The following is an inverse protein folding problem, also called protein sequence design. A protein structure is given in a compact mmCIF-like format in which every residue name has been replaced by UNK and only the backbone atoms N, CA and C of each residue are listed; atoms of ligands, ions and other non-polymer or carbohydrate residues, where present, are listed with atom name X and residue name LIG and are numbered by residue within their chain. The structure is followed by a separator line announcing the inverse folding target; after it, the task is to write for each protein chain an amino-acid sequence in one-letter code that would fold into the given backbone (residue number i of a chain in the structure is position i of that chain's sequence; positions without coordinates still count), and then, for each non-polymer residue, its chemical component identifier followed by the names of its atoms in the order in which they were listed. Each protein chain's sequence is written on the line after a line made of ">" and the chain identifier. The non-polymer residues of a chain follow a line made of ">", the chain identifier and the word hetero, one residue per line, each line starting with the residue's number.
data_IF_523371933491
#
_entry.id   IF_523371933491
#
_cell.length_a   1.000
_cell.length_b   1.000
_cell.length_c   1.000
_cell.angle_alpha   90.00
_cell.angle_beta   90.00
_cell.angle_gamma   90.00
#
_symmetry.space_group_name_H-M   'P 1'
#
loop_
_entity.id
_entity.type
_entity.pdbx_description
1 polymer ?
#
# COMPACT_ATOMS: atom_id res chain seq x y z
N UNK A 1 -38.01 8.72 15.31
CA UNK A 1 -38.08 7.04 16.07
C UNK A 1 -38.91 6.26 15.40
N UNK A 2 -38.38 5.56 14.93
CA UNK A 2 -39.01 4.25 14.23
C UNK A 2 -39.38 3.24 15.58
N UNK A 3 -40.68 2.96 15.49
CA UNK A 3 -41.13 1.65 16.90
C UNK A 3 -40.92 0.28 16.47
N UNK A 4 -39.96 0.14 16.95
CA UNK A 4 -39.35 -1.39 16.51
C UNK A 4 -40.02 -2.71 17.23
N UNK A 5 -41.20 -3.38 17.14
CA UNK A 5 -41.52 -4.89 17.81
C UNK A 5 -40.55 -5.62 18.07
N UNK A 6 -40.77 -6.54 19.28
CA UNK A 6 -39.87 -7.85 19.53
C UNK A 6 -39.74 -8.28 18.93
N UNK A 7 -41.09 -9.02 18.02
CA UNK A 7 -41.12 -10.13 17.03
C UNK A 7 -39.51 -9.69 15.66
N UNK A 8 -39.58 -8.12 15.62
CA UNK A 8 -38.81 -8.18 14.29
C UNK A 8 -36.89 -8.08 14.93
N UNK A 9 -36.99 -8.25 16.36
CA UNK A 9 -35.57 -8.83 16.64
C UNK A 9 -34.52 -9.82 16.70
N UNK A 10 -33.72 -10.03 16.27
CA UNK A 10 -33.11 -11.07 16.23
C UNK A 10 -32.00 -11.29 16.30
N UNK A 11 -31.55 -12.71 16.78
CA UNK A 11 -29.93 -13.02 17.55
C UNK A 11 -29.11 -12.61 16.21
N UNK A 12 -28.10 -11.74 16.58
CA UNK A 12 -27.06 -11.28 16.02
C UNK A 12 -27.25 -9.82 14.73
N UNK A 13 -28.77 -9.20 14.98
CA UNK A 13 -28.87 -8.27 14.25
C UNK A 13 -28.10 -6.46 15.21
N UNK A 14 -27.65 -6.08 14.51
CA UNK A 14 -27.21 -4.65 15.06
C UNK A 14 -27.99 -3.50 14.65
N UNK A 15 -28.42 -1.99 15.05
CA UNK A 15 -28.85 -0.80 14.54
C UNK A 15 -27.70 0.48 14.41
N UNK A 16 -28.03 0.74 13.22
CA UNK A 16 -27.16 1.99 13.04
C UNK A 16 -27.05 2.78 14.41
N UNK A 17 -28.19 3.11 14.95
CA UNK A 17 -27.97 4.02 16.41
C UNK A 17 -28.77 3.27 17.31
N UNK A 18 -28.68 3.89 18.73
CA UNK A 18 -29.35 3.29 19.90
C UNK A 18 -30.36 2.37 19.75
N UNK A 19 -30.54 1.50 20.52
CA UNK A 19 -32.40 1.03 20.70
C UNK A 19 -32.36 1.40 22.48
N UNK A 20 -33.89 1.95 22.36
CA UNK A 20 -34.11 2.22 23.39
C UNK A 20 -35.35 1.51 23.76
N UNK A 21 -36.01 1.46 25.45
CA UNK A 21 -36.75 0.91 25.65
C UNK A 21 -37.91 1.65 25.86
N UNK A 22 -37.40 3.12 25.78
CA UNK A 22 -38.78 4.14 25.75
C UNK A 22 -37.77 5.66 25.23
N UNK A 23 -38.14 6.67 25.42
CA UNK A 23 -37.31 7.82 24.87
C UNK A 23 -36.04 7.83 25.74
N UNK A 24 -35.65 6.77 27.10
CA UNK A 24 -34.92 7.57 28.30
C UNK A 24 -34.10 6.52 28.57
N UNK A 25 -34.42 5.36 28.52
CA UNK A 25 -33.81 4.02 28.89
C UNK A 25 -33.07 3.07 27.77
N UNK A 26 -31.69 3.36 27.71
CA UNK A 26 -30.78 2.37 27.21
C UNK A 26 -30.57 1.21 26.76
N UNK A 27 -31.44 0.66 25.43
CA UNK A 27 -31.33 -1.38 26.00
C UNK A 27 -29.99 -1.79 25.01
N UNK A 28 -29.81 -0.92 23.99
CA UNK A 28 -28.45 -1.38 23.19
C UNK A 28 -28.02 -0.65 22.52
N UNK A 29 -26.30 -0.23 22.90
CA UNK A 29 -25.99 0.86 22.19
C UNK A 29 -25.80 0.01 20.89
N UNK A 30 -25.55 1.13 19.59
CA UNK A 30 -25.40 1.37 18.52
C UNK A 30 -24.58 -0.04 18.20
N UNK A 31 -23.81 -0.63 16.64
CA UNK A 31 -23.31 -1.39 16.49
C UNK A 31 -23.00 -2.80 17.59
N UNK A 32 -24.26 -2.70 19.04
CA UNK A 32 -24.24 -3.79 19.39
C UNK A 32 -24.58 -5.18 18.84
N UNK A 33 -24.74 -6.25 18.83
CA UNK A 33 -25.37 -7.22 18.24
C UNK A 33 -26.54 -7.75 19.34
N UNK A 34 -27.61 -7.83 18.86
CA UNK A 34 -28.73 -8.34 20.14
C UNK A 34 -28.47 -10.14 20.32
N UNK A 35 -27.73 -10.43 21.85
CA UNK A 35 -27.82 -11.59 21.98
C UNK A 35 -29.44 -12.04 22.34
N UNK A 36 -29.18 -14.06 22.44
CA UNK A 36 -30.16 -14.97 22.67
C UNK A 36 -30.68 -14.80 23.78
N UNK A 37 -29.65 -14.45 24.76
CA UNK A 37 -30.11 -14.21 26.40
C UNK A 37 -30.89 -13.04 26.39
N UNK A 38 -30.03 -11.90 25.89
CA UNK A 38 -31.45 -10.33 25.51
C UNK A 38 -32.89 -10.65 25.29
N UNK A 39 -32.62 -11.47 24.13
CA UNK A 39 -34.43 -11.70 23.63
C UNK A 39 -35.04 -12.50 24.78
N UNK A 40 -34.58 -13.69 25.34
CA UNK A 40 -34.92 -14.21 26.29
C UNK A 40 -35.62 -13.69 27.37
N UNK A 41 -34.81 -12.43 27.89
CA UNK A 41 -35.18 -11.42 28.82
C UNK A 41 -35.54 -10.33 28.62
N UNK A 42 -36.37 -10.26 27.32
CA UNK A 42 -36.95 -9.56 27.25
C UNK A 42 -38.71 -10.12 26.86
N UNK A 43 -38.41 -11.04 26.47
CA UNK A 43 -39.64 -11.73 26.37
C UNK A 43 -40.14 -12.25 28.12
N UNK A 44 -39.77 -12.37 28.84
CA UNK A 44 -39.85 -12.91 30.19
C UNK A 44 -40.44 -11.64 31.11
N UNK A 45 -39.66 -10.18 30.34
CA UNK A 45 -40.05 -9.25 31.38
C UNK A 45 -41.34 -8.68 30.71
N UNK A 46 -41.53 -8.93 29.20
CA UNK A 46 -43.19 -8.36 28.92
C UNK A 46 -42.93 -6.91 27.61
N UNK A 47 -41.32 -6.77 27.23
CA UNK A 47 -40.86 -5.63 27.13
C UNK A 47 -41.32 -6.12 25.54
N UNK A 48 -42.60 -5.53 24.31
CA UNK A 48 -42.85 -5.66 23.25
C UNK A 48 -42.64 -4.55 22.39
N UNK A 49 -42.04 -3.22 22.78
CA UNK A 49 -41.58 -2.25 21.77
C UNK A 49 -40.74 -1.40 21.79
N UNK A 50 -39.74 -1.05 21.08
CA UNK A 50 -38.28 -0.05 21.42
C UNK A 50 -38.63 0.96 20.32
N UNK A 51 -38.22 1.59 20.46
CA UNK A 51 -37.69 2.80 19.78
C UNK A 51 -36.23 3.02 19.31
N UNK A 52 -36.00 3.28 18.53
CA UNK A 52 -34.47 3.55 17.76
C UNK A 52 -34.45 4.76 16.45
N UNK A 53 -33.57 5.79 16.42
CA UNK A 53 -33.71 6.86 15.43
C UNK A 53 -32.90 5.86 13.94
N UNK A 54 -32.62 4.81 14.07
CA UNK A 54 -31.35 4.20 12.90
C UNK A 54 -32.78 3.11 12.63
N UNK A 55 -32.09 2.66 11.26
CA UNK A 55 -32.54 1.29 10.63
C UNK A 55 -31.83 0.20 11.29
N UNK A 56 -32.04 -1.03 10.71
CA UNK A 56 -31.98 -2.42 10.79
C UNK A 56 -30.29 -2.44 10.42
N UNK A 57 -29.74 -2.43 10.64
CA UNK A 57 -27.79 -2.87 10.42
C UNK A 57 -27.83 -4.59 10.67
N UNK A 58 -27.49 -5.50 9.71
CA UNK A 58 -27.34 -6.73 9.64
C UNK A 58 -25.66 -6.69 10.28
N UNK A 59 -25.40 -7.52 11.93
CA UNK A 59 -24.52 -6.96 12.32
C UNK A 59 -22.92 -7.44 11.45
N UNK A 60 -22.15 -6.21 11.83
CA UNK A 60 -20.61 -5.83 11.05
C UNK A 60 -20.56 -5.04 9.90
N UNK A 61 -20.23 -3.95 9.46
CA UNK A 61 -19.66 -3.90 7.71
C UNK A 61 -18.48 -4.40 7.94
N UNK A 62 -18.72 -5.41 7.00
CA UNK A 62 -17.92 -5.83 5.89
C UNK A 62 -18.71 -4.90 4.35
N UNK A 63 -18.05 -3.68 4.76
CA UNK A 63 -18.75 -2.91 3.72
C UNK A 63 -18.60 -3.37 2.52
N UNK A 64 -20.10 -4.20 1.61
CA UNK A 64 -20.72 -4.88 0.89
C UNK A 64 -22.13 -4.65 0.96
N UNK A 65 -22.88 -3.36 0.10
CA UNK A 65 -24.42 -2.94 -0.36
C UNK A 65 -24.47 -4.38 -0.95
N UNK A 66 -25.76 -5.24 -0.57
CA UNK A 66 -26.14 -6.39 -0.49
C UNK A 66 -26.84 -5.45 -1.78
N UNK A 67 -26.77 -5.89 -2.77
CA UNK A 67 -27.12 -6.03 -4.73
C UNK A 67 -27.78 -7.10 -4.29
N UNK A 68 -28.71 -7.78 -4.43
CA UNK A 68 -29.51 -9.10 -5.00
C UNK A 68 -29.16 -8.96 -6.34
N UNK A 69 -28.37 -10.38 -6.11
CA UNK A 69 -28.67 -11.26 -7.53
C UNK A 69 -28.24 -10.32 -9.14
N UNK A 70 -26.56 -10.67 -9.13
CA UNK A 70 -26.22 -10.21 -10.59
C UNK A 70 -24.53 -10.99 -10.43
N UNK A 71 -24.54 -12.47 -10.94
CA UNK A 71 -23.39 -13.34 -10.35
C UNK A 71 -22.17 -13.04 -11.56
N UNK A 72 -21.96 -12.45 -12.77
CA UNK A 72 -20.96 -12.66 -13.32
C UNK A 72 -20.54 -11.29 -13.58
N UNK A 73 -21.07 -10.26 -13.10
CA UNK A 73 -20.73 -8.73 -14.13
C UNK A 73 -19.33 -8.26 -13.12
N UNK A 74 -19.42 -8.55 -11.79
CA UNK A 74 -18.56 -7.68 -10.29
C UNK A 74 -17.28 -8.30 -10.67
N UNK A 75 -17.00 -9.73 -11.49
CA UNK A 75 -15.54 -10.35 -11.33
C UNK A 75 -15.16 -9.86 -12.51
N UNK A 76 -15.79 -10.16 -13.94
CA UNK A 76 -15.50 -9.34 -15.25
C UNK A 76 -14.61 -7.96 -15.43
N UNK A 77 -15.42 -6.96 -14.45
CA UNK A 77 -15.33 -5.69 -14.08
C UNK A 77 -13.75 -5.60 -13.05
N UNK A 78 -13.57 -6.57 -12.10
CA UNK A 78 -12.58 -5.99 -11.62
C UNK A 78 -11.06 -6.52 -12.28
N UNK A 79 -11.19 -8.11 -12.76
CA UNK A 79 -10.13 -8.23 -13.57
C UNK A 79 -9.79 -6.99 -15.13
N UNK A 80 -10.50 -6.67 -15.86
CA UNK A 80 -10.65 -5.94 -16.23
C UNK A 80 -10.47 -4.74 -16.15
N UNK A 81 -10.85 -4.20 -15.14
CA UNK A 81 -10.04 -3.20 -14.29
C UNK A 81 -8.86 -2.80 -14.10
N UNK A 82 -7.73 -4.32 -13.61
CA UNK A 82 -6.58 -4.47 -13.41
C UNK A 82 -5.87 -4.16 -14.63
N UNK A 83 -6.44 -5.23 -15.70
CA UNK A 83 -5.60 -5.34 -16.88
C UNK A 83 -6.12 -3.58 -17.34
N UNK A 84 -6.43 -3.03 -17.68
CA UNK A 84 -6.60 -1.71 -18.09
C UNK A 84 -5.83 -0.79 -17.18
N UNK A 85 -5.60 -0.87 -15.92
CA UNK A 85 -4.15 0.13 -15.14
C UNK A 85 -3.38 -0.22 -15.63
N UNK A 86 -2.68 -1.78 -15.67
CA UNK A 86 -1.59 -2.38 -16.30
C UNK A 86 -1.20 -1.53 -17.18
N UNK A 87 -1.82 -1.91 -18.57
CA UNK A 87 -1.90 -1.19 -19.89
C UNK A 87 -1.91 0.44 -19.44
N UNK A 88 -2.52 1.01 -18.98
CA UNK A 88 -2.31 2.93 -19.04
C UNK A 88 -0.95 2.97 -18.24
N UNK A 89 -0.69 2.25 -16.89
CA UNK A 89 0.62 2.38 -16.41
C UNK A 89 1.67 2.05 -17.38
N UNK A 90 1.61 1.00 -18.05
CA UNK A 90 2.84 0.82 -19.48
C UNK A 90 2.52 1.85 -20.71
N UNK A 91 1.58 1.93 -21.13
CA UNK A 91 1.22 3.16 -21.81
C UNK A 91 1.76 4.58 -21.36
N UNK A 92 1.70 4.75 -20.02
CA UNK A 92 2.47 6.00 -19.72
C UNK A 92 3.74 6.13 -19.32
N UNK A 93 4.34 4.85 -19.49
CA UNK A 93 6.11 4.66 -19.47
C UNK A 93 7.30 5.12 -20.51
N UNK A 94 6.12 4.71 -21.64
CA UNK A 94 6.71 5.06 -23.06
C UNK A 94 6.86 6.50 -23.62
N UNK A 95 6.82 7.12 -22.53
CA UNK A 95 6.61 9.20 -23.06
C UNK A 95 8.09 9.44 -22.56
N UNK A 96 8.41 10.03 -23.27
CA UNK A 96 9.92 10.26 -22.44
C UNK A 96 9.88 11.72 -21.87
N UNK A 97 9.21 12.15 -21.67
CA UNK A 97 8.78 13.55 -20.27
C UNK A 97 8.26 12.45 -19.43
N UNK A 98 8.06 11.67 -18.69
CA UNK A 98 7.63 11.11 -17.77
C UNK A 98 8.23 10.95 -16.50
N UNK A 99 7.76 12.10 -15.66
CA UNK A 99 8.48 12.66 -14.23
C UNK A 99 8.30 11.43 -13.61
N UNK A 100 9.05 11.05 -12.47
CA UNK A 100 9.14 10.28 -11.36
C UNK A 100 7.74 9.83 -10.71
N UNK A 101 7.37 10.78 -10.27
CA UNK A 101 5.96 11.16 -9.74
C UNK A 101 4.65 10.79 -10.81
N UNK A 102 4.82 11.05 -12.27
CA UNK A 102 4.12 10.38 -12.59
C UNK A 102 3.69 9.01 -13.00
N UNK A 103 5.72 8.67 -12.91
CA UNK A 103 5.17 6.88 -12.97
C UNK A 103 5.30 5.93 -11.05
N UNK A 104 5.03 6.99 -10.03
CA UNK A 104 4.83 6.71 -9.02
C UNK A 104 3.10 6.21 -9.01
N UNK A 105 2.79 7.49 -9.38
CA UNK A 105 0.67 7.46 -9.69
C UNK A 105 0.73 6.25 -10.32
N UNK A 106 1.02 5.56 -11.53
CA UNK A 106 0.61 4.87 -12.42
C UNK A 106 0.74 3.62 -11.55
N UNK A 107 2.09 3.44 -10.94
CA UNK A 107 2.22 2.30 -10.00
C UNK A 107 1.35 2.46 -8.89
N UNK A 108 0.94 3.57 -8.25
CA UNK A 108 0.02 3.66 -7.12
C UNK A 108 -1.45 2.75 -7.51
N UNK A 109 -2.14 3.62 -8.81
CA UNK A 109 -3.16 2.96 -9.01
C UNK A 109 -3.52 1.57 -9.54
N UNK A 110 -2.00 0.91 -9.76
CA UNK A 110 -2.06 -0.28 -10.29
C UNK A 110 -1.80 -1.02 -9.04
N UNK A 111 -1.36 -0.72 -7.67
CA UNK A 111 -1.35 -1.17 -6.40
C UNK A 111 -2.30 -1.22 -5.70
N UNK A 112 -3.49 -0.15 -5.96
CA UNK A 112 -4.61 0.08 -5.10
C UNK A 112 -6.01 -1.02 -6.03
N UNK A 113 -5.53 -1.50 -7.12
CA UNK A 113 -6.45 -2.75 -7.87
C UNK A 113 -6.29 -3.55 -7.48
N UNK A 114 -4.57 -4.09 -7.02
CA UNK A 114 -4.38 -5.56 -6.50
C UNK A 114 -5.00 -5.52 -5.02
N UNK A 115 -5.16 -4.31 -4.30
CA UNK A 115 -5.84 -4.08 -3.18
C UNK A 115 -6.88 -4.86 -3.11
N UNK A 116 -8.28 -3.58 -4.23
CA UNK A 116 -9.72 -4.17 -4.22
C UNK A 116 -9.35 -5.76 -4.86
N UNK A 117 -8.40 -6.36 -5.63
CA UNK A 117 -8.64 -7.15 -5.61
C UNK A 117 -8.51 -8.45 -4.53
N UNK A 118 -7.61 -8.36 -3.72
CA UNK A 118 -7.54 -8.67 -2.61
C UNK A 118 -9.12 -8.79 -1.32
N UNK A 119 -9.46 -8.01 -1.42
CA UNK A 119 -10.62 -7.59 -0.79
C UNK A 119 -11.97 -8.14 -1.82
N UNK A 120 -11.89 -8.28 -2.38
CA UNK A 120 -12.50 -9.00 -3.67
C UNK A 120 -12.53 -10.33 -2.77
N UNK A 121 -10.85 -11.31 -2.79
CA UNK A 121 -10.86 -12.73 -2.78
C UNK A 121 -11.73 -12.94 -1.08
N UNK A 122 -11.19 -12.22 -0.08
CA UNK A 122 -11.94 -12.03 1.43
C UNK A 122 -13.06 -12.23 1.36
N UNK A 123 -13.99 -10.87 0.69
CA UNK A 123 -15.20 -10.79 0.31
C UNK A 123 -15.98 -12.04 0.08
N UNK A 124 -15.66 -12.43 -0.86
CA UNK A 124 -16.00 -13.47 -2.21
C UNK A 124 -15.85 -14.98 -0.93
N UNK A 125 -14.93 -15.21 -0.58
CA UNK A 125 -14.72 -16.12 0.97
C UNK A 125 -15.51 -16.44 1.50
N UNK A 126 -15.88 -14.74 2.09
CA UNK A 126 -17.01 -14.78 3.37
C UNK A 126 -18.07 -14.94 2.73
N UNK A 127 -18.54 -14.44 1.74
CA UNK A 127 -19.99 -14.85 1.78
C UNK A 127 -20.26 -16.13 1.04
N UNK A 128 -19.10 -16.38 -0.08
CA UNK A 128 -19.53 -17.80 -1.21
C UNK A 128 -19.02 -19.05 -0.46
N UNK A 129 -18.03 -18.83 0.65
CA UNK A 129 -16.97 -19.96 1.08
C UNK A 129 -16.21 -20.60 -0.25
N UNK A 130 -15.86 -19.93 -1.14
CA UNK A 130 -15.31 -20.19 -2.33
C UNK A 130 -14.06 -19.32 -2.39
N UNK A 131 -12.83 -19.30 -2.93
CA UNK A 131 -12.11 -18.78 -4.06
C UNK A 131 -12.29 -19.17 -5.56
N UNK A 132 -11.41 -18.44 -5.99
CA UNK A 132 -11.14 -18.97 -7.60
C UNK A 132 -9.94 -18.95 -7.91
N UNK A 133 -9.08 -20.14 -7.89
CA UNK A 133 -7.93 -20.53 -7.95
C UNK A 133 -7.55 -20.18 -9.14
N UNK A 134 -7.79 -20.17 -10.29
CA UNK A 134 -7.65 -20.04 -11.69
C UNK A 134 -7.37 -18.54 -12.02
N UNK A 135 -8.54 -17.91 -11.76
CA UNK A 135 -8.48 -16.24 -11.39
C UNK A 135 -7.43 -15.49 -10.27
N UNK A 136 -6.87 -16.49 -9.11
CA UNK A 136 -6.04 -16.09 -8.07
C UNK A 136 -4.53 -16.52 -8.85
N UNK A 137 -4.21 -17.33 -10.08
CA UNK A 137 -2.98 -17.90 -10.06
C UNK A 137 -2.72 -16.88 -11.40
N UNK A 138 -3.60 -16.23 -11.99
CA UNK A 138 -3.44 -15.09 -13.04
C UNK A 138 -3.40 -13.94 -12.79
N UNK A 139 -3.95 -13.50 -11.55
CA UNK A 139 -3.92 -12.46 -11.21
C UNK A 139 -2.28 -12.17 -10.32
N UNK A 140 -1.77 -12.98 -9.77
CA UNK A 140 -0.48 -13.23 -9.30
C UNK A 140 0.53 -13.11 -9.83
N UNK A 141 0.33 -14.08 -11.47
CA UNK A 141 1.18 -13.77 -12.35
C UNK A 141 1.35 -12.82 -13.02
N UNK A 142 0.33 -12.09 -13.49
CA UNK A 142 0.82 -10.11 -13.77
C UNK A 142 1.13 -9.81 -12.40
N UNK A 143 1.13 -9.72 -11.54
CA UNK A 143 1.88 -9.03 -10.02
C UNK A 143 2.93 -9.56 -9.95
N UNK A 144 3.90 -10.64 -10.30
CA UNK A 144 4.99 -10.91 -10.47
C UNK A 144 5.60 -10.66 -11.31
N UNK A 145 5.35 -10.11 -12.67
CA UNK A 145 5.68 -9.50 -13.93
C UNK A 145 6.11 -8.22 -13.10
N UNK A 146 4.50 -7.54 -12.79
CA UNK A 146 4.65 -5.84 -12.64
C UNK A 146 6.01 -5.37 -11.47
N UNK A 147 6.02 -6.39 -10.34
CA UNK A 147 7.06 -6.29 -9.60
C UNK A 147 8.04 -6.10 -10.20
N UNK A 148 8.52 -6.82 -11.12
CA UNK A 148 9.43 -7.36 -11.16
C UNK A 148 9.78 -6.27 -12.73
N UNK A 149 9.36 -5.22 -13.55
CA UNK A 149 9.13 -4.02 -14.04
C UNK A 149 9.29 -3.10 -13.42
N UNK A 150 8.97 -3.13 -12.11
CA UNK A 150 8.29 -2.15 -11.59
C UNK A 150 9.36 -1.65 -9.84
N UNK A 151 10.22 -2.42 -9.65
CA UNK A 151 10.64 -2.74 -8.36
C UNK A 151 11.12 -1.72 -7.82
N UNK A 152 11.37 -0.64 -8.54
CA UNK A 152 11.71 0.42 -7.75
C UNK A 152 10.46 1.77 -7.06
N UNK A 153 9.85 1.58 -7.54
CA UNK A 153 8.29 1.86 -7.14
C UNK A 153 7.32 1.63 -6.37
N UNK A 154 7.39 0.36 -6.35
CA UNK A 154 6.31 -0.76 -5.67
C UNK A 154 6.76 -1.00 -4.55
N UNK A 155 8.03 -0.88 -4.11
CA UNK A 155 8.64 -0.84 -2.55
C UNK A 155 8.69 0.56 -1.85
N UNK A 156 8.23 1.48 -2.74
CA UNK A 156 8.13 3.12 -2.19
C UNK A 156 6.56 3.47 -1.48
N UNK A 157 5.80 2.69 -2.37
CA UNK A 157 4.36 3.24 -1.65
C UNK A 157 4.21 2.66 -0.25
N UNK A 158 3.84 3.89 0.25
CA UNK A 158 3.35 4.48 1.45
C UNK A 158 1.74 4.17 1.88
N UNK A 159 1.29 3.29 2.28
CA UNK A 159 0.02 3.25 2.78
C UNK A 159 -0.55 4.69 3.42
N UNK A 160 0.07 5.22 4.17
CA UNK A 160 -0.62 6.67 4.93
C UNK A 160 -0.98 7.51 3.92
N UNK A 161 -1.22 7.59 2.45
CA UNK A 161 -1.88 8.65 1.26
C UNK A 161 -3.58 8.22 1.84
N UNK A 162 -3.97 8.75 2.70
CA UNK A 162 -5.54 9.34 2.88
C UNK A 162 -6.17 8.41 3.34
N UNK A 163 -7.18 8.25 3.54
CA UNK A 163 -8.69 7.45 4.26
C UNK A 163 -8.69 6.13 4.09
N UNK A 164 -7.84 5.26 4.68
CA UNK A 164 -8.25 3.94 4.20
C UNK A 164 -9.56 3.31 4.05
N UNK A 165 -10.19 3.14 2.90
CA UNK A 165 -11.76 2.25 2.39
C UNK A 165 -11.19 1.32 2.55
N UNK A 166 -10.16 0.33 2.65
CA UNK A 166 -9.62 -1.05 2.62
C UNK A 166 -9.29 -1.55 4.79
N UNK A 167 -10.23 -2.87 4.67
CA UNK A 167 -9.10 -3.61 5.84
C UNK A 167 -7.98 -3.71 6.87
N UNK A 168 -7.75 -3.28 7.15
CA UNK A 168 -6.15 -3.34 7.61
C UNK A 168 -5.65 -4.45 6.96
N UNK A 169 -6.38 -6.01 7.15
CA UNK A 169 -5.79 -7.43 6.28
C UNK A 169 -5.25 -7.23 5.36
N UNK A 170 -6.49 -6.49 4.97
CA UNK A 170 -6.56 -6.79 2.98
C UNK A 170 -4.59 -5.89 2.77
N UNK A 171 -4.66 -4.55 3.73
CA UNK A 171 -3.58 -4.42 3.33
C UNK A 171 -2.22 -4.69 3.52
N UNK A 172 -2.14 -5.55 4.66
CA UNK A 172 -1.46 -6.45 5.30
C UNK A 172 -1.45 -7.41 4.19
N UNK A 173 -1.80 -7.94 3.55
CA UNK A 173 -1.29 -9.35 2.84
C UNK A 173 -0.73 -8.56 1.32
N UNK A 174 -1.20 -7.42 0.95
CA UNK A 174 -1.06 -6.73 -0.25
C UNK A 174 0.56 -6.34 -0.08
N UNK A 175 0.96 -5.94 0.96
CA UNK A 175 2.38 -5.39 1.72
C UNK A 175 3.08 -6.81 1.78
N UNK A 176 2.71 -7.48 2.54
CA UNK A 176 3.53 -8.98 2.58
C UNK A 176 3.40 -9.50 1.08
N UNK A 177 2.34 -9.65 0.15
CA UNK A 177 2.74 -10.25 -1.21
C UNK A 177 3.92 -9.50 -1.80
N UNK A 178 3.37 -8.53 -1.95
CA UNK A 178 4.85 -7.44 -2.66
C UNK A 178 5.97 -7.55 -2.04
N UNK A 179 6.29 -7.86 -0.79
CA UNK A 179 7.76 -8.05 -0.48
C UNK A 179 7.97 -9.75 -0.52
N UNK A 180 7.32 -10.41 -0.16
CA UNK A 180 7.62 -11.80 -0.54
C UNK A 180 7.83 -11.97 -1.70
N UNK A 181 6.88 -11.40 -2.56
CA UNK A 181 7.79 -11.59 -4.13
C UNK A 181 8.99 -10.99 -4.60
N UNK A 182 9.40 -9.77 -3.96
CA UNK A 182 10.44 -9.43 -4.18
C UNK A 182 11.81 -9.77 -3.70
N UNK A 183 11.29 -10.24 -2.42
CA UNK A 183 12.28 -12.03 -1.88
C UNK A 183 12.52 -13.16 -2.52
N UNK A 184 11.12 -13.37 -3.11
CA UNK A 184 11.48 -14.52 -4.38
C UNK A 184 12.16 -13.93 -5.19
N UNK A 185 12.06 -13.08 -5.82
CA UNK A 185 13.04 -12.47 -7.19
C UNK A 185 14.14 -12.52 -6.78
N UNK A 186 14.57 -11.98 -5.42
CA UNK A 186 15.89 -11.86 -5.35
C UNK A 186 16.81 -13.62 -5.15
N UNK A 187 15.51 -14.51 -4.61
CA UNK A 187 16.02 -16.06 -4.27
C UNK A 187 15.84 -16.73 -5.77
N UNK A 188 15.73 -15.36 -7.01
CA UNK A 188 16.04 -16.78 -8.18
C UNK A 188 14.68 -17.87 -8.34
N UNK A 189 13.54 -17.41 -7.63
CA UNK A 189 12.23 -18.50 -8.05
C UNK A 189 11.89 -18.47 -9.13
N UNK A 190 11.63 -19.53 -9.67
CA UNK A 190 10.49 -19.39 -10.80
C UNK A 190 9.80 -19.18 -10.56
N UNK A 191 9.06 -18.27 -11.84
CA UNK A 191 7.55 -18.34 -11.86
C UNK A 191 6.61 -18.63 -12.01
N UNK A 192 6.75 -20.52 -11.72
CA UNK A 192 5.74 -21.49 -10.70
C UNK A 192 5.92 -21.48 -9.55
N UNK A 193 6.66 -21.47 -8.90
CA UNK A 193 6.94 -20.91 -7.50
C UNK A 193 6.50 -19.52 -6.74
N UNK A 194 6.75 -18.47 -7.45
CA UNK A 194 6.57 -17.44 -7.23
C UNK A 194 4.57 -17.07 -7.10
N UNK A 195 4.21 -17.79 -8.17
CA UNK A 195 2.81 -17.92 -8.46
C UNK A 195 2.17 -18.55 -7.12
N UNK A 196 2.56 -19.55 -6.68
CA UNK A 196 2.62 -20.38 -5.36
C UNK A 196 3.03 -19.75 -3.97
N UNK A 197 3.78 -18.68 -3.90
CA UNK A 197 3.97 -17.84 -2.88
C UNK A 197 3.30 -17.03 -2.93
N UNK A 198 2.77 -16.20 -4.12
CA UNK A 198 2.11 -15.18 -4.17
C UNK A 198 0.56 -15.59 -3.87
N UNK A 199 0.08 -16.32 -4.56
CA UNK A 199 -0.94 -17.31 -3.70
C UNK A 199 -1.42 -17.63 -2.40
N UNK A 200 -0.08 -18.31 -1.83
CA UNK A 200 0.09 -18.49 -0.21
C UNK A 200 0.26 -17.05 0.30
N UNK A 201 0.76 -15.69 0.25
CA UNK A 201 0.36 -14.34 0.78
C UNK A 201 -0.79 -13.87 0.61
N UNK A 202 -1.94 -14.15 -0.88
CA UNK A 202 -2.57 -13.38 -0.52
C UNK A 202 -3.66 -14.24 0.29
N UNK A 203 -3.73 -15.35 0.94
CA UNK A 203 -4.68 -15.82 1.31
C UNK A 203 -4.33 -16.51 3.16
N UNK A 204 -3.02 -15.59 3.40
CA UNK A 204 -2.61 -16.67 4.47
C UNK A 204 -3.43 -15.87 5.58
N UNK A 205 -3.62 -15.11 5.93
CA UNK A 205 -4.68 -14.25 6.86
C UNK A 205 -6.57 -14.55 6.63
N UNK A 206 -6.73 -15.25 5.57
CA UNK A 206 -8.23 -15.48 5.37
C UNK A 206 -8.68 -16.22 6.60
N UNK A 207 -8.09 -17.24 7.27
CA UNK A 207 -8.19 -17.81 8.16
C UNK A 207 -9.06 -16.99 9.72
N UNK A 208 -8.61 -15.70 9.71
CA UNK A 208 -8.89 -14.31 10.55
C UNK A 208 -10.26 -14.33 10.58
N UNK A 209 -11.28 -14.40 9.33
CA UNK A 209 -12.93 -14.48 8.83
C UNK A 209 -13.45 -15.11 9.98
N UNK A 210 -12.85 -16.09 10.34
CA UNK A 210 -13.28 -17.75 11.17
C UNK A 210 -13.27 -17.08 12.77
N UNK A 211 -12.69 -15.74 13.23
CA UNK A 211 -12.65 -15.35 14.72
C UNK A 211 -13.37 -13.78 14.54
N UNK A 212 -14.27 -13.78 15.61
CA UNK A 212 -14.63 -12.95 16.12
C UNK A 212 -14.31 -11.01 16.08
N UNK A 213 -14.60 -10.58 14.93
CA UNK A 213 -13.74 -9.30 14.34
C UNK A 213 -13.24 -7.97 15.39
N UNK A 214 -14.20 -8.27 16.64
CA UNK A 214 -13.73 -7.66 18.34
C UNK A 214 -12.39 -7.95 18.35
N UNK A 215 -11.81 -9.14 17.86
CA UNK A 215 -10.51 -9.91 18.43
C UNK A 215 -9.43 -9.07 17.43
N UNK A 216 -9.69 -8.48 16.64
CA UNK A 216 -8.74 -8.17 15.47
C UNK A 216 -8.43 -7.05 14.86
N UNK A 217 -9.51 -6.38 15.38
CA UNK A 217 -10.00 -4.62 14.77
C UNK A 217 -10.26 -4.16 16.03
N UNK A 218 -9.61 -4.28 17.20
CA UNK A 218 -9.31 -3.92 18.52
C UNK A 218 -8.08 -2.69 18.74
N UNK A 219 -8.58 -1.80 18.68
CA UNK A 219 -7.47 -0.54 19.44
C UNK A 219 -6.77 -0.51 20.43
N UNK A 220 -6.90 -1.50 21.40
CA UNK A 220 -6.25 -1.68 22.58
C UNK A 220 -5.48 -2.91 22.55
N UNK A 221 -3.97 -2.89 23.18
CA UNK A 221 -3.67 -4.18 23.03
C UNK A 221 -4.33 -5.53 23.90
N UNK A 222 -3.95 -6.49 22.90
CA UNK A 222 -4.53 -7.94 23.22
C UNK A 222 -4.51 -8.23 24.38
N UNK A 223 -4.94 -8.94 24.94
CA UNK A 223 -4.61 -10.05 26.22
C UNK A 223 -4.06 -11.49 25.90
N UNK A 224 -3.40 -11.70 26.76
CA UNK A 224 -2.95 -13.61 26.63
C UNK A 224 -3.89 -14.10 26.03
N UNK A 225 -5.19 -14.24 26.74
CA UNK A 225 -6.04 -14.83 26.29
C UNK A 225 -6.69 -14.56 24.80
N UNK A 226 -6.58 -13.43 24.47
CA UNK A 226 -6.87 -13.06 23.02
C UNK A 226 -5.80 -13.41 22.28
N UNK A 227 -4.53 -13.21 22.22
CA UNK A 227 -3.62 -13.44 21.35
C UNK A 227 -3.65 -15.01 21.32
N UNK A 228 -4.11 -15.84 22.07
CA UNK A 228 -4.28 -17.56 22.25
C UNK A 228 -5.35 -17.72 20.52
N UNK A 229 -6.27 -16.96 20.89
CA UNK A 229 -7.65 -17.27 20.01
C UNK A 229 -7.07 -16.38 18.76
N UNK A 230 -6.29 -15.53 18.38
CA UNK A 230 -5.63 -15.24 16.84
C UNK A 230 -5.02 -15.64 16.79
N UNK A 231 -4.06 -16.25 16.90
CA UNK A 231 -3.15 -17.30 16.81
C UNK A 231 -4.13 -18.19 16.17
N UNK A 232 -5.24 -18.65 16.43
CA UNK A 232 -5.76 -19.95 15.74
C UNK A 232 -6.15 -19.73 14.03
N UNK A 233 -5.68 -18.82 13.66
CA UNK A 233 -5.97 -18.31 12.29
C UNK A 233 -5.22 -19.19 11.40
N UNK A 234 -3.63 -19.57 11.85
CA UNK A 234 -3.02 -20.11 10.86
C UNK A 234 -3.69 -21.47 10.30
N UNK A 235 -4.24 -22.49 11.77
CA UNK A 235 -5.16 -23.25 11.65
C UNK A 235 -6.31 -23.08 10.67
N UNK A 236 -7.25 -22.39 10.93
CA UNK A 236 -8.45 -21.95 10.44
C UNK A 236 -8.00 -22.11 8.55
N UNK A 237 -6.90 -21.31 8.35
CA UNK A 237 -6.44 -20.47 7.32
C UNK A 237 -6.05 -22.19 6.48
N UNK A 238 -5.87 -22.86 7.37
CA UNK A 238 -5.15 -23.89 6.60
C UNK A 238 -6.32 -25.40 6.11
N UNK A 239 -7.30 -25.22 6.98
CA UNK A 239 -8.53 -26.20 7.10
C UNK A 239 -9.35 -25.42 5.72
N UNK A 240 -9.34 -24.20 6.02
CA UNK A 240 -10.24 -23.70 4.52
C UNK A 240 -9.41 -23.97 3.19
N UNK A 241 -7.62 -23.92 3.22
CA UNK A 241 -7.03 -24.08 1.74
C UNK A 241 -7.36 -25.83 1.26
N UNK A 242 -6.99 -26.73 2.55
CA UNK A 242 -7.58 -27.70 2.47
C UNK A 242 -8.90 -28.30 1.67
N UNK A 243 -10.11 -27.48 1.94
CA UNK A 243 -11.20 -27.53 1.75
C UNK A 243 -11.38 -27.27 0.81
N UNK A 244 -10.70 -25.86 -0.01
CA UNK A 244 -11.01 -25.40 -0.91
C UNK A 244 -9.81 -26.33 -2.57
N UNK A 245 -9.08 -27.31 -2.25
CA UNK A 245 -8.57 -28.26 -2.67
C UNK A 245 -6.93 -27.38 -2.91
N UNK A 246 -6.74 -26.67 -2.26
CA UNK A 246 -5.14 -25.67 -2.55
C UNK A 246 -3.99 -27.23 -2.74
N UNK A 247 -2.76 -26.38 -3.57
CA UNK A 247 -1.42 -27.52 -2.96
C UNK A 247 -0.85 -27.59 -1.66
N UNK A 248 -0.56 -28.59 -1.33
CA UNK A 248 0.13 -29.32 -0.13
C UNK A 248 1.26 -27.96 0.23
N UNK A 249 1.92 -27.45 -1.10
CA UNK A 249 2.54 -26.85 -0.52
C UNK A 249 2.45 -25.02 -0.21
N UNK A 250 1.40 -24.70 -0.52
CA UNK A 250 0.31 -23.24 -0.10
C UNK A 250 -0.29 -23.69 0.94
N UNK A 251 -0.99 -25.06 1.52
CA UNK A 251 -1.48 -25.80 2.83
C UNK A 251 -0.25 -25.43 3.71
N UNK A 252 0.49 -25.59 3.54
CA UNK A 252 1.56 -26.11 4.82
C UNK A 252 2.47 -24.37 4.40
N UNK A 253 2.73 -23.56 3.73
CA UNK A 253 2.80 -22.22 3.76
C UNK A 253 2.67 -21.59 4.57
N UNK A 254 0.69 -21.42 4.52
CA UNK A 254 0.05 -20.94 5.07
C UNK A 254 0.00 -20.84 6.58
N UNK A 255 -0.04 -22.60 7.01
CA UNK A 255 -0.05 -23.20 8.57
C UNK A 255 1.47 -22.42 9.65
N UNK A 256 2.56 -22.21 8.21
CA UNK A 256 3.88 -22.32 9.58
C UNK A 256 4.40 -20.87 9.21
N UNK A 257 3.63 -19.96 8.90
CA UNK A 257 4.48 -18.60 8.34
C UNK A 257 4.06 -17.73 9.82
N UNK A 258 3.98 -18.19 10.63
CA UNK A 258 4.21 -17.92 11.74
C UNK A 258 5.29 -18.79 13.18
N UNK A 259 5.58 -19.78 12.22
CA UNK A 259 6.84 -21.06 12.82
C UNK A 259 7.93 -19.86 12.29
N UNK A 260 8.82 -19.78 14.02
CA UNK A 260 10.36 -19.20 13.91
C UNK A 260 11.33 -20.67 13.79
N UNK A 261 12.57 -20.55 13.37
CA UNK A 261 13.66 -21.25 13.18
C UNK A 261 13.85 -22.01 14.22
N UNK A 262 13.73 -21.27 15.61
CA UNK A 262 14.34 -21.39 16.68
C UNK A 262 13.42 -22.15 17.61
N UNK A 263 12.39 -22.54 17.03
CA UNK A 263 10.70 -23.20 17.17
C UNK A 263 9.99 -22.67 18.54
N UNK A 264 10.69 -21.29 18.20
CA UNK A 264 9.32 -20.46 19.45
C UNK A 264 7.98 -19.82 18.61
N UNK A 265 8.15 -20.17 17.62
CA UNK A 265 6.77 -20.07 16.61
C UNK A 265 5.29 -20.71 16.83
N UNK A 266 4.51 -20.25 15.87
CA UNK A 266 2.92 -21.39 16.17
C UNK A 266 2.85 -21.75 14.63
N UNK A 267 2.22 -22.69 14.53
CA UNK A 267 0.97 -23.43 15.90
C UNK A 267 1.59 -24.90 16.44
N UNK A 268 2.87 -25.51 15.21
CA UNK A 268 3.31 -26.83 15.05
C UNK A 268 4.59 -26.92 16.45
N UNK A 269 5.44 -25.49 16.09
CA UNK A 269 6.55 -25.23 16.77
C UNK A 269 8.24 -25.65 16.16
N UNK A 270 7.64 -25.60 14.75
CA UNK A 270 9.17 -26.28 14.13
C UNK A 270 10.27 -25.58 14.03
N UNK A 271 11.56 -26.42 13.81
CA UNK A 271 12.50 -25.30 14.20
C UNK A 271 13.27 -25.80 12.13
N UNK A 272 13.99 -25.20 12.38
CA UNK A 272 14.71 -24.70 10.47
C UNK A 272 13.68 -25.58 9.48
N UNK A 273 14.58 -26.62 9.38
CA UNK A 273 14.46 -27.43 7.97
C UNK A 273 13.17 -28.20 7.71
N UNK A 274 12.11 -28.19 9.18
CA UNK A 274 10.54 -28.85 9.29
C UNK A 274 9.85 -27.17 8.44
N UNK A 275 10.42 -25.77 8.69
CA UNK A 275 9.63 -24.89 7.91
C UNK A 275 10.22 -24.75 6.28
N UNK A 276 8.69 -24.91 6.05
CA UNK A 276 8.05 -24.87 4.70
C UNK A 276 9.15 -23.89 4.03
N UNK A 277 9.69 -23.58 3.03
CA UNK A 277 10.31 -22.40 2.09
C UNK A 277 9.26 -21.27 2.26
N UNK A 278 8.15 -21.30 1.53
CA UNK A 278 7.53 -19.93 1.46
C UNK A 278 7.13 -20.19 3.12
N UNK A 279 6.55 -20.62 3.83
CA UNK A 279 6.56 -20.22 4.99
C UNK A 279 7.89 -19.43 5.81
N UNK A 280 8.87 -19.74 5.05
CA UNK A 280 10.13 -18.76 6.02
C UNK A 280 10.25 -17.42 5.21
N UNK A 281 10.03 -17.25 3.81
CA UNK A 281 9.82 -15.98 3.55
C UNK A 281 8.72 -15.24 4.04
N UNK A 282 7.44 -16.03 3.61
CA UNK A 282 5.88 -15.24 4.37
C UNK A 282 6.54 -14.68 5.76
N UNK A 283 7.33 -15.26 6.73
CA UNK A 283 7.34 -14.69 8.12
C UNK A 283 8.49 -13.91 7.90
N UNK A 284 9.36 -13.79 7.31
CA UNK A 284 9.90 -12.49 7.39
C UNK A 284 9.40 -11.59 6.63
N UNK A 285 8.66 -11.51 5.42
CA UNK A 285 8.12 -10.38 5.39
C UNK A 285 7.04 -9.93 5.76
N UNK A 286 6.14 -10.87 6.08
CA UNK A 286 4.91 -10.48 7.52
C UNK A 286 5.43 -9.70 8.65
N UNK A 287 6.86 -9.18 9.26
CA UNK A 287 7.69 -9.50 10.44
C UNK A 287 8.26 -7.73 9.88
N UNK A 288 8.46 -7.71 8.80
CA UNK A 288 8.95 -6.03 8.41
C UNK A 288 7.80 -5.30 8.02
N UNK A 289 6.47 -6.20 6.98
CA UNK A 289 5.33 -5.59 7.29
C UNK A 289 5.06 -4.90 8.55
N UNK A 290 4.87 -5.67 9.42
CA UNK A 290 4.46 -5.53 10.90
C UNK A 290 5.39 -4.36 11.45
N UNK A 291 6.49 -4.24 11.27
CA UNK A 291 7.74 -3.26 11.81
C UNK A 291 6.99 -1.72 10.95
N UNK A 292 6.96 -1.80 9.85
CA UNK A 292 7.16 -0.43 9.04
C UNK A 292 5.35 0.03 9.11
N UNK A 293 4.60 -1.12 9.06
CA UNK A 293 2.82 -0.67 9.14
C UNK A 293 2.62 0.33 10.41
N UNK A 294 2.00 1.56 10.43
CA UNK A 294 1.04 1.74 11.43
C UNK A 294 0.35 0.63 11.84
N UNK A 295 -0.33 0.58 12.96
CA UNK A 295 -1.50 -0.19 13.66
C UNK A 295 -2.27 0.43 14.48
N UNK A 296 -3.68 0.14 14.92
CA UNK A 296 -4.64 0.88 15.68
C UNK A 296 -3.70 1.20 17.14
N UNK A 297 -2.76 0.14 17.69
CA UNK A 297 -2.08 0.38 19.13
C UNK A 297 -0.80 0.54 18.35
N UNK A 298 0.13 0.62 17.50
CA UNK A 298 1.51 1.27 17.30
C UNK A 298 1.66 1.93 16.22
N UNK A 299 2.30 2.84 16.45
CA UNK A 299 2.97 3.70 15.26
C UNK A 299 4.18 2.61 14.75
N UNK A 300 4.09 3.42 13.39
CA UNK A 300 4.81 2.70 12.49
C UNK A 300 6.43 3.33 13.01
N UNK A 301 7.46 1.89 12.27
CA UNK A 301 9.03 2.67 12.75
C UNK A 301 9.50 2.56 11.52
N UNK A 302 10.40 3.47 11.09
CA UNK A 302 11.61 3.38 10.37
C UNK A 302 11.42 2.27 9.46
N UNK A 303 11.79 2.39 8.05
CA UNK A 303 12.32 0.92 6.99
C UNK A 303 13.67 1.02 7.68
N UNK A 304 14.45 1.82 7.71
CA UNK A 304 15.80 1.24 8.28
C UNK A 304 15.86 0.97 9.78
N UNK A 305 15.11 1.22 10.55
CA UNK A 305 14.82 0.36 12.43
C UNK A 305 14.18 -0.62 12.17
N UNK A 306 13.02 -1.29 10.99
CA UNK A 306 13.09 -2.54 10.76
C UNK A 306 14.10 -3.50 10.53
N UNK A 307 14.74 -3.18 8.81
CA UNK A 307 15.76 -4.23 8.67
C UNK A 307 16.53 -4.37 9.34
N UNK A 308 17.18 -3.39 10.22
CA UNK A 308 18.19 -3.64 11.82
C UNK A 308 17.56 -4.85 12.15
N UNK A 309 16.51 -4.66 13.06
CA UNK A 309 15.68 -5.64 13.64
C UNK A 309 16.21 -6.74 13.09
N UNK A 310 15.68 -7.17 11.54
CA UNK A 310 15.27 -8.44 11.16
C UNK A 310 16.70 -8.70 11.11
N UNK A 311 17.63 -8.20 10.67
CA UNK A 311 19.31 -8.34 10.24
C UNK A 311 19.84 -8.40 11.90
N UNK A 312 19.64 -8.47 13.19
CA UNK A 312 20.20 -8.56 14.25
C UNK A 312 19.10 -10.31 14.37
N UNK A 313 18.51 -10.49 14.11
CA UNK A 313 17.64 -11.97 13.74
C UNK A 313 17.76 -13.08 15.17
N UNK A 314 17.24 -11.75 15.83
CA UNK A 314 17.41 -12.37 17.34
C UNK A 314 17.07 -13.52 17.91
N UNK A 315 17.91 -14.82 18.65
CA UNK A 315 17.98 -15.85 19.04
C UNK A 315 17.51 -16.86 17.55
N UNK A 316 18.15 -15.87 16.50
CA UNK A 316 18.14 -16.61 15.15
C UNK A 316 16.66 -17.71 14.83
N UNK A 317 15.96 -16.66 14.76
CA UNK A 317 14.37 -16.24 14.72
C UNK A 317 13.83 -17.05 13.07
N UNK A 318 14.81 -16.55 12.53
CA UNK A 318 14.87 -16.27 10.81
C UNK A 318 15.89 -16.67 10.25
N UNK A 319 15.31 -17.38 9.16
CA UNK A 319 16.53 -17.72 8.17
C UNK A 319 17.27 -16.63 7.32
N UNK A 320 18.60 -16.81 7.60
CA UNK A 320 20.08 -16.13 7.16
C UNK A 320 20.13 -15.71 5.55
N UNK A 321 19.40 -16.29 5.06
CA UNK A 321 19.52 -16.53 3.30
C UNK A 321 18.09 -15.76 3.25
N UNK A 322 16.90 -16.16 3.94
CA UNK A 322 15.96 -14.84 3.27
C UNK A 322 16.10 -13.93 4.01
N UNK A 323 16.22 -13.69 5.28
CA UNK A 323 17.19 -12.15 6.05
C UNK A 323 17.76 -11.43 4.62
N UNK A 324 18.60 -12.16 4.20
CA UNK A 324 19.70 -11.26 3.59
C UNK A 324 18.65 -11.19 1.81
N UNK A 325 18.38 -11.57 1.42
CA UNK A 325 17.28 -11.44 0.37
C UNK A 325 16.35 -10.35 0.83
N UNK A 326 15.48 -10.08 1.85
CA UNK A 326 14.74 -9.31 2.27
C UNK A 326 15.83 -8.11 2.14
N UNK A 327 16.82 -8.06 2.46
CA UNK A 327 17.86 -6.62 2.74
C UNK A 327 18.22 -6.07 1.06
N UNK A 328 18.30 -7.27 0.15
CA UNK A 328 18.87 -7.19 -1.00
C UNK A 328 17.75 -6.32 -1.47
N UNK A 329 16.20 -6.80 -1.43
CA UNK A 329 15.40 -6.58 -1.80
C UNK A 329 14.79 -4.99 -1.92
N UNK A 330 14.73 -4.98 -0.55
CA UNK A 330 14.38 -3.54 0.36
C UNK A 330 15.50 -2.37 0.31
N UNK A 331 17.00 -2.86 0.03
CA UNK A 331 17.75 -1.87 0.63
C UNK A 331 18.22 -1.48 2.02
N UNK A 332 19.08 -2.07 2.76
CA UNK A 332 19.72 -0.85 4.02
C UNK A 332 18.91 0.32 3.95
N UNK A 333 19.21 1.15 3.12
CA UNK A 333 18.30 2.29 3.00
C UNK A 333 17.50 2.22 1.89
N UNK A 334 16.34 2.06 2.54
CA UNK A 334 15.06 1.84 1.51
C UNK A 334 15.06 3.24 0.59
N UNK A 335 14.73 3.09 -0.34
CA UNK A 335 14.35 4.51 -2.19
C UNK A 335 13.29 5.38 -1.06
N UNK A 336 13.65 6.71 -0.77
CA UNK A 336 13.03 7.98 -0.08
C UNK A 336 13.42 7.94 1.48
N UNK A 337 14.36 7.21 1.99
CA UNK A 337 14.94 7.48 3.27
C UNK A 337 15.98 8.76 3.41
N UNK A 338 15.49 9.73 3.90
CA UNK A 338 16.40 11.28 4.36
C UNK A 338 17.83 10.92 4.70
N UNK A 339 19.13 10.95 4.29
CA UNK A 339 20.33 10.94 4.77
C UNK A 339 21.18 11.79 4.71
N UNK A 340 21.51 11.74 5.85
CA UNK A 340 23.58 12.40 5.94
C UNK A 340 24.47 11.73 5.97
N UNK A 341 25.03 12.81 4.88
CA UNK A 341 26.25 12.03 4.33
C UNK A 341 27.53 12.68 5.02
N UNK A 342 28.77 11.87 5.00
CA UNK A 342 29.87 12.76 5.52
C UNK A 342 30.41 13.93 4.74
N UNK A 343 30.37 14.13 3.84
CA UNK A 343 30.35 15.93 3.76
C UNK A 343 29.17 16.61 4.04
N UNK A 344 28.88 16.58 4.93
CA UNK A 344 28.26 17.68 5.32
C UNK A 344 26.44 18.09 4.58
N UNK A 345 26.35 17.00 3.70
CA UNK A 345 24.96 17.61 2.86
C UNK A 345 23.71 16.32 3.22
N UNK A 346 22.82 16.79 2.71
CA UNK A 346 21.55 16.18 2.87
C UNK A 346 21.05 15.60 1.46
N UNK A 347 20.72 14.51 1.79
CA UNK A 347 20.13 13.51 0.30
C UNK A 347 18.84 12.40 0.52
N UNK A 348 18.35 12.56 -0.76
CA UNK A 348 17.54 11.59 -0.75
C UNK A 348 17.62 10.00 -1.37
N UNK A 349 17.41 9.03 -0.62
CA UNK A 349 17.81 7.62 -1.57
C UNK A 349 16.96 7.41 -2.48
N UNK A 350 16.88 7.47 -3.76
CA UNK A 350 16.46 7.55 -5.26
C UNK A 350 16.65 5.97 -5.79
N UNK A 351 17.68 5.42 -5.49
CA UNK A 351 17.88 3.82 -5.76
C UNK A 351 18.77 3.08 -5.03
N UNK A 352 18.43 1.97 -5.22
CA UNK A 352 19.21 0.46 -4.55
C UNK A 352 20.39 0.48 -5.17
N UNK A 353 21.66 -0.10 -4.38
CA UNK A 353 22.79 -0.90 -4.95
C UNK A 353 22.96 -2.13 -5.19
N UNK A 354 22.26 -3.10 -6.08
CA UNK A 354 22.06 -4.44 -6.06
C UNK A 354 23.47 -4.86 -5.73
N UNK A 355 24.65 -4.65 -5.77
CA UNK A 355 25.89 -4.87 -5.48
C UNK A 355 26.21 -4.73 -3.71
N UNK A 356 25.85 -3.86 -3.45
CA UNK A 356 26.08 -3.34 -1.84
C UNK A 356 25.24 -2.85 -1.79
N UNK A 357 24.07 -3.47 -0.81
CA UNK A 357 22.52 -2.55 0.01
C UNK A 357 23.08 -1.64 1.19
N UNK A 358 24.30 -1.24 1.36
CA UNK A 358 25.27 -0.19 2.08
C UNK A 358 25.04 1.14 1.40
N UNK A 359 25.66 1.13 -0.10
CA UNK A 359 25.81 2.21 -0.51
C UNK A 359 24.61 2.69 -1.72
N UNK A 360 23.73 3.00 -1.52
CA UNK A 360 22.71 3.63 -2.20
C UNK A 360 22.91 4.61 -3.40
N UNK A 361 22.23 4.88 -3.89
CA UNK A 361 21.73 5.74 -5.05
C UNK A 361 21.25 7.24 -4.22
N UNK A 362 21.44 8.02 -4.37
CA UNK A 362 21.28 9.34 -3.52
C UNK A 362 21.04 10.44 -4.64
N UNK A 363 19.94 11.47 -4.34
CA UNK A 363 20.03 12.41 -4.92
C UNK A 363 20.18 13.47 -3.66
N UNK A 364 21.06 14.72 -3.88
CA UNK A 364 21.16 15.78 -2.94
C UNK A 364 19.97 16.95 -3.32
N UNK A 365 19.33 17.36 -1.84
CA UNK A 365 17.86 17.80 -1.60
C UNK A 365 18.53 19.50 -1.73
N UNK A 366 19.40 20.14 -1.73
CA UNK A 366 20.25 21.63 -1.38
C UNK A 366 20.84 21.84 -2.84
N UNK A 367 21.30 21.06 -3.72
CA UNK A 367 21.97 21.33 -4.67
C UNK A 367 21.44 20.68 -6.31
N UNK A 368 21.29 21.49 -7.29
CA UNK A 368 20.85 21.32 -8.70
C UNK A 368 22.37 21.62 -9.51
N UNK A 369 22.38 20.84 -10.27
CA UNK A 369 22.94 21.19 -11.91
C UNK A 369 23.45 23.04 -12.10
N UNK A 370 23.59 22.70 -13.23
CA UNK A 370 23.41 24.23 -13.67
C UNK A 370 22.38 24.85 -14.60
N UNK A 371 21.82 23.55 -14.90
CA UNK A 371 20.31 23.34 -15.39
C UNK A 371 19.25 23.47 -14.88
N UNK A 372 19.29 23.13 -13.55
CA UNK A 372 18.25 22.96 -12.97
C UNK A 372 17.71 21.83 -12.22
N UNK A 373 18.74 20.93 -12.76
CA UNK A 373 18.10 19.31 -13.12
C UNK A 373 19.00 18.53 -11.54
N UNK A 374 18.34 17.88 -10.73
CA UNK A 374 18.32 17.31 -9.69
C UNK A 374 19.94 16.57 -9.79
N UNK A 375 20.55 16.48 -8.94
CA UNK A 375 22.04 16.17 -8.69
C UNK A 375 22.01 14.92 -7.81
N UNK A 376 22.55 13.91 -8.77
CA UNK A 376 22.28 12.13 -8.66
C UNK A 376 23.38 11.72 -8.20
N UNK A 377 24.11 11.20 -7.11
CA UNK A 377 25.31 10.36 -7.16
C UNK A 377 25.00 8.91 -6.00
N UNK A 378 25.94 8.00 -6.04
CA UNK A 378 26.54 6.63 -5.90
C UNK A 378 27.18 6.92 -4.69
N UNK A 379 26.72 6.27 -3.53
CA UNK A 379 27.74 6.67 -2.45
C UNK A 379 28.52 5.78 -2.45
N UNK A 380 29.62 6.28 -1.47
CA UNK A 380 30.91 5.04 -1.27
C UNK A 380 31.28 5.50 0.08
N UNK A 381 32.38 4.67 0.45
CA UNK A 381 32.80 4.46 1.64
C UNK A 381 33.40 5.59 2.14
N UNK A 382 33.86 6.75 1.28
CA UNK A 382 34.83 7.88 1.59
C UNK A 382 33.60 9.19 1.93
N UNK A 383 33.86 10.20 1.49
CA UNK A 383 33.28 11.44 1.56
C UNK A 383 31.76 11.52 1.19
N UNK A 384 31.29 10.15 0.80
CA UNK A 384 30.08 10.48 -0.28
C UNK A 384 29.21 9.45 0.80
N UNK A 385 29.80 8.82 1.95
CA UNK A 385 29.28 7.74 3.08
C UNK A 385 28.20 8.38 3.99
N UNK A 386 26.87 7.78 3.86
CA UNK A 386 26.05 7.78 4.35
C UNK A 386 26.29 7.63 6.59
N UNK A 387 26.25 8.78 7.18
CA UNK A 387 26.60 8.83 8.78
C UNK A 387 25.31 8.51 9.20
N UNK A 388 24.46 8.90 9.25
CA UNK A 388 22.71 8.62 9.66
C UNK A 388 21.15 8.75 8.79
N UNK A 389 20.81 8.14 8.87
CA UNK A 389 19.36 8.66 8.58
C UNK A 389 19.14 9.62 9.42
N UNK A 390 18.33 10.63 8.70
CA UNK A 390 17.23 11.35 9.47
C UNK A 390 16.28 11.47 10.02
N UNK A 391 15.53 11.74 11.15
CA UNK A 391 14.50 11.51 11.86
C UNK A 391 12.71 12.19 11.18
N UNK A 392 12.15 11.86 11.73
CA UNK A 392 10.37 11.94 10.73
C UNK A 392 10.52 13.60 11.36
N UNK A 393 10.97 14.13 12.53
CA UNK A 393 10.98 15.56 12.66
C UNK A 393 11.83 16.28 11.35
N UNK A 394 13.09 15.69 11.50
CA UNK A 394 14.03 16.19 10.61
C UNK A 394 13.51 16.27 9.33
N UNK A 395 12.92 15.33 8.89
CA UNK A 395 12.43 15.18 7.57
C UNK A 395 11.65 16.20 7.64
N UNK A 396 10.60 16.48 7.83
CA UNK A 396 9.00 17.56 8.26
C UNK A 396 9.63 19.21 8.15
N UNK A 397 11.03 19.09 8.67
CA UNK A 397 11.73 20.49 8.62
C UNK A 397 12.30 21.15 7.21
N UNK A 398 12.74 19.74 6.99
CA UNK A 398 14.09 19.85 5.41
C UNK A 398 12.94 20.05 4.43
N UNK A 399 11.12 19.03 4.58
CA UNK A 399 10.71 19.54 3.08
C UNK A 399 9.80 20.72 3.61
N UNK A 400 9.30 21.43 4.59
CA UNK A 400 9.02 22.80 4.83
C UNK A 400 10.03 23.89 4.47
N UNK A 401 11.61 23.75 4.70
CA UNK A 401 12.35 24.73 4.50
C UNK A 401 12.69 25.10 2.69
N UNK A 402 12.52 23.25 1.93
CA UNK A 402 12.93 23.15 0.78
C UNK A 402 11.14 24.24 0.37
N UNK A 403 10.55 23.90 0.41
CA UNK A 403 8.92 24.83 -0.29
C UNK A 403 9.55 26.49 0.37
N UNK A 404 9.53 26.66 1.04
CA UNK A 404 10.01 28.14 1.35
C UNK A 404 11.02 28.33 0.63
N UNK A 405 12.32 28.03 -0.02
CA UNK A 405 13.08 27.95 -1.09
C UNK A 405 12.14 27.77 -2.00
N UNK A 406 11.81 27.45 -2.59
CA UNK A 406 11.25 27.64 -3.49
C UNK A 406 10.36 28.54 -3.75
N UNK A 407 9.52 28.63 -2.73
CA UNK A 407 8.57 30.18 -2.78
C UNK A 407 9.82 30.98 -2.84
N UNK A 408 10.95 31.52 -2.17
CA UNK A 408 11.16 32.48 -2.32
C UNK A 408 12.21 32.44 -3.93
N UNK A 409 12.40 31.80 -4.37
CA UNK A 409 12.78 31.93 -5.99
C UNK A 409 11.47 31.84 -6.90
N UNK A 410 10.45 31.76 -6.77
CA UNK A 410 9.79 31.88 -7.36
C UNK A 410 8.72 33.56 -7.55
N UNK A 411 9.42 33.93 -6.51
CA UNK A 411 8.73 35.52 -5.92
C UNK A 411 9.93 36.46 -6.31
N UNK A 412 11.07 35.97 -6.12
CA UNK A 412 12.11 36.84 -7.07
C UNK A 412 12.54 36.89 -8.59
N UNK A 413 11.82 35.33 -9.21
CA UNK A 413 11.27 35.40 -10.71
C UNK A 413 10.28 36.10 -11.30
N UNK A 414 9.07 36.28 -10.68
CA UNK A 414 8.15 36.97 -10.80
C UNK A 414 8.63 38.65 -10.77
N UNK A 415 9.21 39.18 -9.50
CA UNK A 415 9.73 40.28 -9.55
C UNK A 415 10.88 40.68 -10.24
N UNK A 416 11.68 40.27 -11.34
CA UNK A 416 12.68 39.71 -11.81
C UNK A 416 11.86 40.10 -13.60
N UNK A 417 10.35 39.40 -13.44
CA UNK A 417 9.87 39.29 -14.75
C UNK A 417 9.01 40.75 -14.92
N UNK A 418 8.55 40.94 -13.78
CA UNK A 418 7.73 42.76 -13.55
C UNK A 418 8.91 43.78 -14.01
N UNK A 419 10.11 43.56 -13.30
CA UNK A 419 10.97 44.97 -13.77
C UNK A 419 11.79 44.57 -15.00
N UNK A 420 12.00 43.34 -15.77
CA UNK A 420 12.00 43.54 -17.04
C UNK A 420 10.72 43.83 -18.01
N UNK A 421 9.64 43.39 -17.70
CA UNK A 421 8.02 44.33 -18.48
C UNK A 421 8.22 45.83 -18.26
N UNK A 422 8.50 46.30 -16.90
CA UNK A 422 8.64 47.72 -16.66
C UNK A 422 9.91 48.56 -17.63
N UNK A 423 11.02 47.89 -17.75
CA UNK A 423 12.10 48.45 -18.49
C UNK A 423 11.43 48.19 -20.31
N UNK A 424 10.43 47.11 -20.56
CA UNK A 424 10.35 47.24 -21.86
C UNK A 424 9.19 48.18 -22.29
N UNK A 425 8.47 49.06 -21.00
CA UNK A 425 7.95 49.97 -21.16
C UNK A 425 8.17 51.51 -21.16
N UNK A 426 9.52 51.43 -20.23
CA UNK A 426 10.41 52.73 -20.35
C UNK A 426 11.53 53.31 -21.67
N UNK A 427 11.18 52.05 -22.78
CA UNK A 427 11.92 52.35 -24.36
C UNK A 427 10.82 52.82 -25.36
N UNK A 428 10.24 54.03 -25.49
CA UNK A 428 9.38 53.59 -27.03
C UNK A 428 9.93 55.23 -26.74
N UNK A 429 10.64 55.89 -27.39
CA UNK A 429 10.80 57.47 -28.21
C UNK A 429 9.49 57.93 -29.03
N UNK A 430 8.80 59.02 -29.27
CA UNK A 430 7.61 59.24 -29.88
C UNK A 430 7.97 59.25 -31.27
N UNK A 431 7.20 59.02 -32.41
CA UNK A 431 7.43 58.90 -33.67
C UNK A 431 7.30 60.25 -34.23
N UNK A 432 8.25 61.00 -34.42
CA UNK A 432 8.31 62.41 -35.56
C UNK A 432 7.65 61.91 -36.79
N UNK A 433 6.28 63.11 -36.94
CA UNK A 433 5.91 63.52 -38.45
C UNK A 433 6.52 63.45 -39.54
N UNK A 434 6.45 63.23 -40.45
CA UNK A 434 7.35 63.97 -41.71
C UNK A 434 6.18 62.98 -42.97
N UNK A 435 5.48 63.97 -43.81
CA UNK A 435 4.23 63.50 -44.73
C UNK A 435 5.31 62.65 -45.85
N UNK A 436 4.33 61.25 -46.44
CA UNK A 436 3.71 61.66 -47.69
C UNK A 436 4.75 61.71 -48.90
N UNK A 437 4.64 61.00 -50.48
CA UNK A 437 3.70 60.16 -51.12
C UNK A 437 4.00 59.11 -51.20
N UNK A 438 2.77 57.96 -52.20
CA UNK A 438 2.68 56.92 -52.44
C UNK A 438 3.23 56.40 -53.69
N UNK A 439 3.66 55.52 -54.08
CA UNK A 439 3.34 54.85 -55.69
C UNK A 439 3.54 53.13 -55.31
N UNK A 440 2.38 53.01 -56.17
CA UNK A 440 1.62 51.59 -56.43
C UNK A 440 2.61 50.61 -56.91
N UNK A 441 2.52 49.52 -56.99
CA UNK A 441 2.43 48.10 -57.56
C UNK A 441 2.57 46.89 -57.41
N UNK A 442 1.61 46.50 -57.69
CA UNK A 442 1.42 44.78 -57.97
C UNK A 442 2.48 44.07 -58.35
N UNK A 443 1.73 42.77 -57.66
CA UNK A 443 2.33 41.11 -58.48
C UNK A 443 3.88 40.57 -57.87
N UNK A 444 3.85 39.42 -57.21
CA UNK A 444 3.24 38.02 -57.83
C UNK A 444 3.26 36.82 -56.79
N UNK A 445 2.55 36.21 -57.01
CA UNK A 445 2.44 34.56 -56.32
C UNK A 445 3.44 34.36 -57.29
N UNK A 446 4.70 33.08 -56.37
CA UNK A 446 5.40 32.00 -57.08
C UNK A 446 5.95 31.31 -56.04
N UNK A 447 5.17 29.29 -56.33
CA UNK A 447 5.34 28.81 -55.56
C UNK A 447 7.19 28.00 -55.34
N UNK A 448 7.11 27.71 -53.93
CA UNK A 448 7.56 26.70 -53.39
C UNK A 448 8.10 25.49 -54.92
N UNK A 449 9.77 24.96 -54.60
CA UNK A 449 9.88 23.78 -54.58
C UNK A 449 11.38 23.65 -54.50
N UNK A 450 12.17 22.87 -53.41
CA UNK A 450 13.15 22.01 -53.53
C UNK A 450 13.27 20.82 -52.79
N UNK A 451 12.92 19.92 -52.79
CA UNK A 451 13.40 18.55 -52.28
C UNK A 451 15.44 18.12 -52.39
N UNK A 452 15.33 17.48 -51.40
CA UNK A 452 16.55 16.56 -51.35
C UNK A 452 17.78 17.70 -50.65
N UNK A 453 18.48 17.39 -49.50
CA UNK A 453 19.64 16.48 -49.57
C UNK A 453 19.70 15.52 -48.06
N UNK A 454 19.95 14.24 -48.57
CA UNK A 454 20.69 13.10 -47.57
C UNK A 454 20.24 13.63 -46.09
#
# INVERSE_FOLDING_TARGET
>A
MNNIQLESLKEGLTFTEDILIDNNVLLIPRSVSISKELLNALTEWEFHTFNSNGDLSLGGDIGIDKKTDEQPEQTEKIGESLKNAIIESQKNNKDIVNSDANRMNGVQKVYDEYINFIDYVFTHYATHKAINQEELSDTVKELCIFIKENRRFILRINSSSGETKHNYIVIHCMRTTVLALSVGLQLHMTLSKMIELGEACIIHEIGMLRLPPQLYMKTKPLTSGERIQIKKHSVFVYSIAKELGFPLTIQLAILEHHEKENGTGYPRKLTSDKISTYAKIISVACSYEAITSERNYKKERSSFEAIVEILQNQNRQYDDVIVKALLYSVSLYPIGTYVYLKNRKIAIVTDNNPENPKLPVVQLLMEKEKDGSPITIQTNDNELSIVRVLSNSERIDMISLQEEKYKSIEEARKQALEEHKKNETSTNPKPETTEKPATESNSTIENVDISAFD
#
